data_IF_862307553234
#
_entry.id   IF_862307553234
#
_cell.length_a   1.000
_cell.length_b   1.000
_cell.length_c   1.000
_cell.angle_alpha   90.00
_cell.angle_beta   90.00
_cell.angle_gamma   90.00
#
_symmetry.space_group_name_H-M   'P 1'
#
loop_
_entity.id
_entity.type
_entity.pdbx_description
1 polymer ?
#
# COMPACT_ATOMS: atom_id res chain seq x y z
N UNK A 1 -1.31 4.58 36.05
CA UNK A 1 -1.82 4.95 34.43
C UNK A 1 -1.24 6.42 34.23
N UNK A 2 -0.31 6.55 33.21
CA UNK A 2 -0.72 7.99 32.30
C UNK A 2 -1.61 8.07 31.80
N UNK A 3 -2.64 9.24 32.59
CA UNK A 3 -3.53 9.57 32.07
C UNK A 3 -3.46 10.10 30.48
N UNK A 4 -4.10 9.27 29.57
CA UNK A 4 -3.70 9.56 28.31
C UNK A 4 -4.68 11.07 27.74
N UNK A 5 -4.29 11.84 27.00
CA UNK A 5 -5.07 13.13 26.53
C UNK A 5 -6.07 13.24 25.41
N UNK A 6 -6.84 11.52 25.96
CA UNK A 6 -8.13 11.07 24.99
C UNK A 6 -9.43 11.33 25.90
N UNK A 7 -10.16 12.10 25.48
CA UNK A 7 -11.34 11.98 25.93
C UNK A 7 -12.03 10.77 25.48
N UNK A 8 -12.25 9.73 26.35
CA UNK A 8 -13.17 8.34 25.88
C UNK A 8 -14.72 8.58 25.91
N UNK A 9 -15.05 9.52 26.83
CA UNK A 9 -16.54 9.80 26.54
C UNK A 9 -17.12 10.09 24.76
N UNK A 10 -16.08 10.46 23.94
CA UNK A 10 -16.29 10.82 22.47
C UNK A 10 -15.75 9.44 21.93
N UNK A 11 -15.12 8.71 22.28
CA UNK A 11 -14.91 7.21 21.82
C UNK A 11 -16.06 6.19 21.81
N UNK A 12 -16.41 6.81 22.94
CA UNK A 12 -17.57 5.38 23.60
C UNK A 12 -19.03 6.50 22.79
N UNK A 13 -19.20 6.77 22.28
CA UNK A 13 -20.72 7.43 21.40
C UNK A 13 -20.41 6.60 20.30
N UNK A 14 -19.06 5.82 19.36
CA UNK A 14 -18.84 5.59 18.29
C UNK A 14 -18.62 3.78 18.52
N UNK A 15 -18.63 3.60 19.88
CA UNK A 15 -18.76 1.63 20.31
C UNK A 15 -19.75 0.62 19.44
N UNK A 16 -20.75 1.07 19.34
CA UNK A 16 -21.72 0.09 18.96
C UNK A 16 -21.68 -0.17 17.54
N UNK A 17 -21.20 0.92 16.72
CA UNK A 17 -21.01 1.08 15.10
C UNK A 17 -19.72 0.34 15.12
N UNK A 18 -18.49 0.61 15.92
CA UNK A 18 -17.11 -0.39 15.85
C UNK A 18 -17.32 -1.98 15.84
N UNK A 19 -18.37 -2.51 17.08
CA UNK A 19 -18.54 -3.58 17.30
C UNK A 19 -19.47 -4.19 16.37
N UNK A 20 -20.18 -3.78 15.62
CA UNK A 20 -20.92 -4.19 13.93
C UNK A 20 -19.99 -4.49 13.56
N UNK A 21 -18.71 -3.95 13.37
CA UNK A 21 -17.79 -4.49 12.24
C UNK A 21 -17.31 -5.33 12.58
N UNK A 22 -17.38 -6.95 12.01
CA UNK A 22 -16.88 -7.99 12.01
C UNK A 22 -15.37 -7.79 11.36
N UNK A 23 -13.52 -7.78 11.66
CA UNK A 23 -13.13 -7.96 11.57
C UNK A 23 -12.55 -8.90 10.73
N UNK A 24 -13.10 -10.14 11.11
CA UNK A 24 -12.78 -11.12 9.61
C UNK A 24 -13.20 -11.47 8.67
N UNK A 25 -14.57 -10.84 8.35
CA UNK A 25 -15.14 -10.56 7.14
C UNK A 25 -14.65 -9.52 6.45
N UNK A 26 -13.90 -8.56 6.00
CA UNK A 26 -12.68 -7.75 5.60
C UNK A 26 -12.08 -7.89 4.50
N UNK A 27 -11.18 -8.97 4.59
CA UNK A 27 -10.48 -9.26 3.62
C UNK A 27 -11.21 -10.37 2.33
N UNK A 28 -11.79 -10.03 1.99
CA UNK A 28 -12.60 -10.20 0.70
C UNK A 28 -11.63 -11.38 -0.35
N UNK A 29 -11.67 -12.21 -0.59
CA UNK A 29 -11.29 -13.34 -1.34
C UNK A 29 -10.96 -12.82 -2.82
N UNK A 30 -12.46 -12.36 -3.74
CA UNK A 30 -12.22 -12.21 -4.95
C UNK A 30 -11.85 -11.18 -5.28
N UNK A 31 -11.48 -9.92 -4.41
CA UNK A 31 -10.18 -8.67 -4.08
C UNK A 31 -8.94 -9.22 -4.36
N UNK A 32 -8.38 -10.42 -3.68
CA UNK A 32 -6.96 -11.08 -3.83
C UNK A 32 -6.31 -11.31 -5.22
N UNK A 33 -7.25 -11.88 -5.94
CA UNK A 33 -6.90 -12.58 -7.31
C UNK A 33 -6.51 -10.78 -7.96
N UNK A 34 -7.41 -9.86 -8.18
CA UNK A 34 -7.27 -8.40 -8.84
C UNK A 34 -6.50 -7.91 -8.12
N UNK A 35 -5.46 -7.90 -6.99
CA UNK A 35 -4.59 -7.22 -6.21
C UNK A 35 -3.50 -7.72 -6.81
N UNK A 36 -3.28 -9.48 -6.80
CA UNK A 36 -2.61 -10.07 -7.35
C UNK A 36 -2.11 -9.76 -8.17
N UNK A 37 -2.44 -9.93 -9.22
CA UNK A 37 -2.43 -9.15 -11.25
C UNK A 37 -1.96 -7.65 -11.06
N UNK A 38 -2.03 -7.01 -9.51
CA UNK A 38 -1.90 -5.21 -9.74
C UNK A 38 -0.54 -5.15 -8.87
N UNK A 39 -0.03 -6.54 -8.04
CA UNK A 39 1.02 -6.61 -7.50
C UNK A 39 2.35 -7.23 -8.56
N UNK A 40 1.71 -7.79 -9.01
CA UNK A 40 3.11 -8.04 -10.09
C UNK A 40 3.25 -7.41 -11.05
N UNK A 41 2.58 -6.49 -11.42
CA UNK A 41 2.26 -5.47 -12.59
C UNK A 41 3.57 -4.47 -12.32
N UNK A 42 5.04 -4.83 -13.21
CA UNK A 42 5.94 -3.97 -13.41
C UNK A 42 5.77 -2.20 -13.89
N UNK A 43 6.17 -0.99 -13.08
CA UNK A 43 5.68 0.33 -13.13
C UNK A 43 6.86 0.54 -13.94
N UNK A 44 6.68 1.83 -14.49
CA UNK A 44 7.85 3.05 -15.21
C UNK A 44 7.87 3.66 -14.64
N UNK A 45 9.07 4.82 -14.36
CA UNK A 45 9.72 6.60 -14.64
C UNK A 45 10.19 6.48 -15.77
N UNK A 46 10.52 7.80 -16.20
CA UNK A 46 11.71 7.94 -16.74
C UNK A 46 13.57 7.72 -16.53
N UNK A 47 13.45 7.11 -15.65
CA UNK A 47 14.52 6.37 -15.10
C UNK A 47 14.80 5.48 -14.60
N UNK A 48 13.74 4.48 -14.03
CA UNK A 48 13.63 3.36 -13.53
C UNK A 48 11.90 2.33 -13.91
N UNK A 49 12.56 0.84 -14.00
CA UNK A 49 11.16 0.30 -14.11
C UNK A 49 11.12 -0.43 -12.46
N UNK A 50 10.54 -0.73 -12.00
CA UNK A 50 9.85 -1.00 -10.27
C UNK A 50 8.99 -1.56 -10.15
N UNK A 51 8.75 -2.66 -9.40
CA UNK A 51 7.66 -3.24 -8.62
C UNK A 51 8.36 -3.63 -7.30
N UNK A 52 7.36 -2.01 -6.69
CA UNK A 52 7.50 -2.28 -5.45
C UNK A 52 6.07 -1.57 -4.82
N UNK A 53 5.96 -2.74 -3.91
CA UNK A 53 4.85 -2.53 -3.12
C UNK A 53 4.87 -2.69 -1.62
N UNK A 54 4.11 -1.61 -0.48
CA UNK A 54 4.53 -1.88 0.53
C UNK A 54 3.03 -1.43 0.85
N UNK A 55 2.73 -2.71 2.23
CA UNK A 55 2.00 -2.88 3.40
C UNK A 55 2.06 -2.02 4.31
N UNK A 56 1.62 -1.18 4.47
CA UNK A 56 1.94 0.20 5.49
C UNK A 56 0.68 -0.58 6.61
N UNK A 57 0.48 -0.20 7.73
CA UNK A 57 -0.20 -0.62 9.33
C UNK A 57 -0.11 0.61 9.84
N UNK A 58 -1.09 1.63 10.43
CA UNK A 58 -1.15 2.39 11.67
C UNK A 58 -2.28 2.33 12.24
N UNK A 59 -2.30 2.80 13.59
CA UNK A 59 -3.97 2.84 14.13
C UNK A 59 -3.74 4.68 14.37
N UNK A 60 -4.70 4.75 14.90
CA UNK A 60 -5.47 6.44 15.85
C UNK A 60 -4.43 6.51 16.79
N UNK A 61 -4.38 7.52 17.69
CA UNK A 61 -3.45 7.63 18.98
C UNK A 61 -4.83 7.00 20.18
N UNK A 62 -3.96 6.24 20.53
CA UNK A 62 -3.91 5.34 21.89
C UNK A 62 -5.63 4.01 21.40
N UNK A 63 -4.98 3.52 19.93
CA UNK A 63 -5.82 2.80 19.40
C UNK A 63 -7.18 2.88 19.68
N UNK A 64 -7.82 4.35 19.68
CA UNK A 64 -9.36 4.57 19.93
C UNK A 64 -10.22 4.23 18.41
N UNK A 65 -11.23 3.33 18.90
CA UNK A 65 -12.04 2.72 18.19
C UNK A 65 -13.26 4.21 17.18
N UNK A 66 -12.55 4.30 16.46
CA UNK A 66 -13.15 5.66 15.83
C UNK A 66 -13.18 5.98 14.69
N UNK A 67 -12.55 4.76 13.90
CA UNK A 67 -12.46 4.78 12.66
C UNK A 67 -13.38 4.12 11.66
N UNK A 68 -15.20 4.51 12.28
CA UNK A 68 -16.33 3.94 11.70
C UNK A 68 -17.05 5.40 11.24
N UNK A 69 -18.12 5.27 10.24
CA UNK A 69 -18.88 6.03 9.60
C UNK A 69 -19.03 7.14 10.08
N UNK A 70 -18.86 8.16 10.29
CA UNK A 70 -18.56 9.00 8.85
C UNK A 70 -17.20 9.08 8.52
N UNK A 71 -16.51 8.86 9.29
CA UNK A 71 -14.55 8.91 9.40
C UNK A 71 -14.24 8.13 8.17
N UNK A 72 -14.43 6.78 8.34
CA UNK A 72 -14.10 5.69 7.29
C UNK A 72 -14.28 6.01 5.81
N UNK A 73 -15.46 6.60 5.57
CA UNK A 73 -15.65 7.32 4.30
C UNK A 73 -14.30 8.41 3.93
N UNK A 74 -14.27 9.08 4.72
CA UNK A 74 -13.30 10.38 4.60
C UNK A 74 -11.97 9.96 4.79
N UNK A 75 -11.59 9.45 5.58
CA UNK A 75 -10.26 8.71 5.54
C UNK A 75 -9.67 7.82 4.30
N UNK A 76 -10.90 7.23 3.57
CA UNK A 76 -10.46 6.52 2.70
C UNK A 76 -10.75 7.21 1.22
N UNK A 77 -11.31 8.21 1.16
CA UNK A 77 -11.03 9.72 0.27
C UNK A 77 -10.11 10.66 0.72
N UNK A 78 -9.85 10.68 1.83
CA UNK A 78 -8.07 12.39 1.71
C UNK A 78 -6.93 11.07 1.37
N UNK A 79 -7.12 9.47 1.51
CA UNK A 79 -6.17 8.84 1.48
C UNK A 79 -5.82 8.45 0.07
N UNK A 80 -6.99 8.30 -0.42
CA UNK A 80 -6.77 8.05 -2.43
C UNK A 80 -6.89 9.52 -3.18
N UNK A 81 -6.89 10.64 -2.59
CA UNK A 81 -6.97 12.32 -3.19
C UNK A 81 -5.50 12.12 -2.96
N UNK A 82 -4.66 11.92 -1.54
CA UNK A 82 -3.60 12.08 -1.69
C UNK A 82 -2.43 11.39 -2.08
N UNK A 83 -2.78 10.07 -2.62
CA UNK A 83 -2.11 9.17 -3.76
C UNK A 83 -2.07 9.14 -5.07
N UNK A 84 -3.50 10.36 -5.54
CA UNK A 84 -3.74 10.53 -6.91
C UNK A 84 -2.70 11.92 -7.33
N UNK A 85 -2.62 12.95 -5.79
CA UNK A 85 -1.43 14.02 -5.99
C UNK A 85 0.03 13.81 -6.05
N UNK A 86 0.27 12.66 -5.48
CA UNK A 86 1.50 12.29 -5.44
C UNK A 86 2.17 11.00 -6.64
N UNK A 87 0.60 10.35 -7.51
CA UNK A 87 0.88 9.64 -8.29
C UNK A 87 1.46 8.38 -7.52
N UNK A 88 0.34 8.11 -6.20
CA UNK A 88 1.01 6.91 -5.74
C UNK A 88 0.27 6.22 -6.64
N UNK A 89 0.12 4.49 -6.65
CA UNK A 89 -0.76 3.69 -6.92
C UNK A 89 -1.47 2.53 -5.71
N UNK A 90 -2.51 3.29 -4.89
CA UNK A 90 -3.17 2.57 -4.19
C UNK A 90 -3.69 1.27 -4.67
N UNK A 91 -3.39 -0.15 -4.34
CA UNK A 91 -3.59 -1.32 -4.30
C UNK A 91 -4.65 -2.00 -3.85
N UNK A 92 -4.73 -1.62 -2.59
CA UNK A 92 -6.13 -1.86 -1.14
C UNK A 92 -5.68 -1.05 -0.51
N UNK A 93 -6.80 -1.02 0.27
CA UNK A 93 -7.40 -0.02 1.25
C UNK A 93 -8.18 -0.25 1.50
N UNK A 94 -7.71 -0.74 3.36
CA UNK A 94 -8.62 -1.26 4.61
C UNK A 94 -8.51 -0.56 5.81
N UNK A 95 -9.75 -0.08 6.20
CA UNK A 95 -9.76 0.66 7.55
C UNK A 95 -10.58 0.45 7.97
N UNK A 96 -10.10 -0.20 9.10
CA UNK A 96 -11.35 -1.07 11.12
C UNK A 96 -10.89 0.06 11.70
N UNK A 97 -11.95 -0.09 12.45
CA UNK A 97 -12.36 0.49 13.39
C UNK A 97 -11.11 1.13 14.71
N UNK A 98 -9.80 0.04 14.64
CA UNK A 98 -8.76 0.87 15.40
C UNK A 98 -7.02 0.91 14.97
N UNK A 99 -7.65 0.45 13.23
CA UNK A 99 -6.33 0.41 12.34
C UNK A 99 -6.50 0.53 11.07
N UNK A 100 -5.78 0.90 9.94
CA UNK A 100 -5.67 0.64 8.75
C UNK A 100 -4.86 0.19 8.27
N UNK A 101 -5.23 -0.73 7.28
CA UNK A 101 -4.13 -1.92 6.31
C UNK A 101 -4.06 -0.79 4.71
N UNK A 102 -2.92 -0.73 4.45
CA UNK A 102 -2.60 0.49 3.42
C UNK A 102 -1.60 -0.45 2.13
N UNK A 103 -2.57 -0.92 1.12
CA UNK A 103 -1.11 -1.41 0.40
C UNK A 103 -1.13 -0.99 -0.97
N UNK A 104 0.03 -0.14 -1.19
CA UNK A 104 0.43 1.17 -1.68
C UNK A 104 1.85 0.87 -2.76
N UNK A 105 1.49 0.92 -4.26
CA UNK A 105 3.14 0.75 -4.93
C UNK A 105 3.44 2.48 -5.27
N UNK A 106 4.52 2.96 -4.75
CA UNK A 106 5.29 4.10 -5.27
C UNK A 106 6.49 4.26 -5.91
N UNK A 107 6.79 4.90 -6.86
CA UNK A 107 8.00 5.56 -7.45
C UNK A 107 9.02 5.35 -5.98
N UNK A 108 10.27 4.61 -6.33
CA UNK A 108 11.91 4.18 -5.95
C UNK A 108 12.02 5.74 -5.45
N UNK A 109 12.08 6.87 -5.69
CA UNK A 109 12.25 8.16 -5.18
C UNK A 109 11.67 8.66 -4.08
N UNK A 110 11.01 7.54 -3.48
CA UNK A 110 10.04 7.90 -2.31
C UNK A 110 10.67 6.59 -1.01
N UNK A 111 10.69 7.62 0.14
CA UNK A 111 10.82 6.31 0.98
C UNK A 111 10.13 6.00 2.14
N UNK A 112 9.53 5.03 2.19
CA UNK A 112 8.33 4.77 2.96
C UNK A 112 7.80 5.51 4.09
N UNK A 113 8.81 5.90 5.24
CA UNK A 113 8.46 7.03 5.78
C UNK A 113 8.04 8.30 5.87
N UNK A 114 8.22 8.70 4.13
CA UNK A 114 7.93 10.10 4.05
C UNK A 114 6.42 9.48 3.07
N UNK A 115 6.24 8.37 2.86
CA UNK A 115 4.97 8.28 2.03
C UNK A 115 3.91 8.10 3.57
N UNK A 116 4.23 7.20 4.17
CA UNK A 116 3.04 7.67 5.41
C UNK A 116 3.24 8.69 6.40
N UNK A 117 4.22 9.54 5.97
CA UNK A 117 4.40 10.94 7.20
C UNK A 117 2.98 11.88 5.91
N UNK A 118 3.66 11.88 4.79
CA UNK A 118 2.45 12.45 3.90
C UNK A 118 0.92 12.05 4.62
N UNK A 119 0.68 10.70 4.43
CA UNK A 119 -0.70 10.06 4.49
C UNK A 119 -1.65 10.48 5.87
N UNK A 120 -0.77 10.23 6.66
CA UNK A 120 -0.84 10.69 7.80
C UNK A 120 -1.31 12.05 8.56
N UNK A 121 -0.11 13.10 8.37
CA UNK A 121 -0.47 13.94 8.29
C UNK A 121 -1.38 14.87 7.87
N UNK A 122 -1.97 14.76 6.06
CA UNK A 122 -2.89 15.04 5.32
C UNK A 122 -4.27 14.63 5.95
N UNK A 123 -4.42 13.32 5.99
CA UNK A 123 -6.02 13.00 6.88
C UNK A 123 -5.82 13.42 8.25
N UNK A 124 -4.61 13.48 9.09
CA UNK A 124 -5.08 14.04 10.30
C UNK A 124 -5.28 15.56 10.51
N UNK A 125 -5.37 16.01 9.43
CA UNK A 125 -5.55 17.45 9.51
C UNK A 125 -7.06 18.10 8.57
N UNK A 126 -7.05 17.13 7.94
CA UNK A 126 -8.47 17.38 7.52
C UNK A 126 -10.08 16.83 8.46
N UNK A 127 -9.46 15.46 8.81
CA UNK A 127 -10.22 14.97 10.08
C UNK A 127 -10.69 16.08 11.09
N UNK A 128 -9.29 16.46 11.62
CA UNK A 128 -9.45 17.48 12.62
C UNK A 128 -10.53 18.95 12.04
N UNK A 129 -10.19 19.19 10.25
CA UNK A 129 -10.67 20.54 10.25
C UNK A 129 -12.45 19.67 9.75
N UNK A 130 -12.59 19.22 9.39
CA UNK A 130 -14.51 18.70 8.83
C UNK A 130 -14.50 18.37 10.14
N UNK A 131 -14.29 17.52 11.40
CA UNK A 131 -15.06 17.19 12.65
C UNK A 131 -14.38 18.01 13.65
N UNK A 132 -15.32 18.93 14.28
CA UNK A 132 -15.26 19.07 15.75
C UNK A 132 -14.86 18.55 16.74
N UNK A 133 -16.01 17.05 16.44
CA UNK A 133 -15.93 15.74 17.21
C UNK A 133 -14.33 15.58 17.71
N UNK A 134 -13.46 15.13 16.52
CA UNK A 134 -12.17 14.81 16.54
C UNK A 134 -11.63 15.67 17.85
N UNK A 135 -11.64 16.91 17.41
CA UNK A 135 -10.80 17.69 18.13
C UNK A 135 -11.20 18.06 19.95
N UNK A 136 -12.78 17.48 20.21
CA UNK A 136 -12.89 17.20 21.70
C UNK A 136 -12.41 15.90 22.16
N UNK A 137 -12.55 14.99 21.20
CA UNK A 137 -11.82 13.63 21.46
C UNK A 137 -10.06 13.98 22.10
N UNK A 138 -9.29 14.61 21.20
CA UNK A 138 -7.86 15.40 21.42
C UNK A 138 -7.67 16.24 21.71
N UNK A 139 -7.70 17.45 22.35
CA UNK A 139 -6.97 18.63 22.20
C UNK A 139 -5.21 18.78 21.60
N UNK A 140 -4.74 17.43 21.54
CA UNK A 140 -2.93 18.24 20.82
C UNK A 140 -4.14 17.27 19.23
N UNK A 141 -3.04 17.96 18.63
CA UNK A 141 -2.66 17.91 17.07
C UNK A 141 -2.79 16.53 16.56
N UNK A 142 -2.78 15.42 16.95
CA UNK A 142 -1.89 14.35 16.89
C UNK A 142 -3.21 13.35 16.74
N UNK A 143 -3.97 12.75 15.82
CA UNK A 143 -4.90 12.25 15.33
C UNK A 143 -4.20 10.76 15.09
N UNK A 144 -3.15 10.15 14.72
CA UNK A 144 -2.58 9.41 14.70
C UNK A 144 -1.50 8.96 15.60
N UNK A 145 -1.39 7.49 15.76
CA UNK A 145 0.10 7.22 17.02
C UNK A 145 1.06 7.36 15.94
N UNK A 146 1.97 7.84 16.92
CA UNK A 146 3.53 8.50 15.82
C UNK A 146 4.56 6.79 15.15
N UNK A 147 4.16 5.77 15.58
CA UNK A 147 4.17 4.49 15.01
C UNK A 147 3.76 3.71 14.20
N UNK A 148 4.63 2.96 12.71
CA UNK A 148 3.85 2.39 12.13
C UNK A 148 4.54 1.63 11.52
N UNK A 149 3.74 0.16 10.89
CA UNK A 149 4.55 -0.82 10.51
C UNK A 149 4.58 -0.41 8.74
N UNK A 150 5.60 -0.88 8.21
CA UNK A 150 5.57 -1.56 7.13
C UNK A 150 6.33 -2.40 6.11
N UNK A 151 5.65 -3.43 5.34
CA UNK A 151 6.12 -4.81 5.00
C UNK A 151 6.13 -4.18 3.75
N UNK A 152 7.57 -5.10 2.78
CA UNK A 152 7.71 -4.89 1.49
C UNK A 152 6.91 -6.15 1.31
N UNK A 153 5.54 -6.07 -0.19
CA UNK A 153 5.62 -7.12 -0.73
C UNK A 153 5.89 -7.30 -2.01
N UNK A 154 6.37 -8.25 -2.30
CA UNK A 154 6.85 -8.31 -3.60
C UNK A 154 6.97 -9.95 -4.11
N UNK A 155 6.32 -10.20 -5.08
CA UNK A 155 6.39 -11.55 -6.05
C UNK A 155 7.41 -11.72 -6.76
N UNK A 156 8.76 -11.68 -6.36
CA UNK A 156 10.04 -12.39 -6.88
C UNK A 156 10.75 -12.99 -6.28
N UNK A 157 10.22 -14.61 -6.72
CA UNK A 157 11.36 -15.76 -6.45
C UNK A 157 12.73 -15.66 -6.93
N UNK A 158 13.81 -16.16 -5.91
CA UNK A 158 15.11 -16.23 -6.24
C UNK A 158 15.43 -16.82 -7.57
N UNK A 159 14.72 -17.61 -8.38
CA UNK A 159 15.00 -18.32 -9.88
C UNK A 159 14.60 -17.27 -10.84
N UNK A 160 13.27 -15.81 -10.21
CA UNK A 160 12.96 -14.87 -11.21
C UNK A 160 13.78 -13.52 -11.25
N UNK A 161 15.12 -13.10 -10.48
CA UNK A 161 16.08 -12.61 -9.99
C UNK A 161 17.00 -13.45 -10.84
N UNK A 162 17.97 -14.63 -10.60
CA UNK A 162 18.68 -15.23 -11.33
C UNK A 162 18.29 -15.40 -13.19
N UNK A 163 17.11 -15.48 -13.05
CA UNK A 163 16.72 -15.57 -14.93
C UNK A 163 17.02 -14.06 -15.28
N UNK A 164 16.37 -12.97 -14.59
CA UNK A 164 16.53 -11.75 -15.21
C UNK A 164 18.02 -11.71 -15.19
N UNK A 165 18.90 -11.68 -14.32
CA UNK A 165 20.30 -11.61 -14.88
C UNK A 165 21.17 -12.43 -15.59
N UNK A 166 20.64 -13.60 -15.76
CA UNK A 166 21.12 -14.53 -17.05
C UNK A 166 20.66 -14.02 -18.86
N UNK A 167 19.43 -13.52 -18.44
CA UNK A 167 18.84 -13.14 -19.70
C UNK A 167 19.44 -11.75 -19.57
N UNK A 168 19.72 -10.70 -19.27
CA UNK A 168 20.09 -9.70 -18.84
C UNK A 168 21.70 -10.07 -19.95
N UNK A 169 22.62 -10.64 -19.21
CA UNK A 169 24.03 -10.78 -19.22
C UNK A 169 24.09 -11.54 -21.47
N UNK A 170 23.15 -12.40 -21.39
CA UNK A 170 22.75 -12.54 -23.09
C UNK A 170 22.38 -11.71 -24.20
N UNK A 171 21.23 -10.14 -23.60
CA UNK A 171 20.98 -9.41 -24.55
C UNK A 171 22.05 -7.67 -24.52
N UNK A 172 23.04 -8.09 -23.43
CA UNK A 172 23.71 -6.76 -23.26
C UNK A 172 24.94 -7.29 -23.78
N UNK A 173 25.52 -7.88 -24.38
CA UNK A 173 26.44 -7.97 -25.85
C UNK A 173 26.52 -6.67 -26.66
N UNK A 174 27.18 -5.56 -26.43
CA UNK A 174 27.08 -4.54 -26.91
C UNK A 174 26.05 -3.20 -26.71
N UNK A 175 24.79 -3.39 -26.38
CA UNK A 175 23.91 -2.25 -25.68
C UNK A 175 23.48 -2.07 -24.23
N UNK A 176 24.00 -1.07 -23.63
CA UNK A 176 23.92 -0.64 -22.04
C UNK A 176 22.96 0.37 -22.18
N UNK A 177 21.54 0.21 -22.16
CA UNK A 177 20.37 1.17 -21.81
C UNK A 177 19.79 0.72 -21.02
N UNK A 178 19.50 1.56 -19.20
CA UNK A 178 18.26 0.57 -18.50
C UNK A 178 17.05 0.62 -19.31
N UNK A 179 16.58 1.19 -20.46
CA UNK A 179 15.22 1.39 -21.01
C UNK A 179 15.15 0.17 -21.80
N UNK A 180 16.09 -0.22 -22.20
CA UNK A 180 16.03 -1.38 -23.21
C UNK A 180 15.62 -2.65 -22.57
N UNK A 181 15.50 -2.77 -21.10
CA UNK A 181 15.12 -4.01 -20.53
C UNK A 181 14.05 -3.74 -20.51
N UNK A 182 12.91 -4.99 -20.81
CA UNK A 182 11.90 -5.12 -21.04
C UNK A 182 11.87 -6.13 -19.82
N UNK A 183 10.69 -5.85 -18.75
CA UNK A 183 10.44 -6.14 -17.88
C UNK A 183 9.54 -7.24 -18.06
N UNK A 184 9.77 -8.19 -17.42
CA UNK A 184 9.05 -9.62 -17.12
C UNK A 184 7.29 -9.79 -16.94
N UNK A 185 6.57 -10.07 -17.42
CA UNK A 185 4.75 -9.85 -17.09
C UNK A 185 4.82 -11.21 -16.65
N UNK A 186 4.32 -11.41 -15.63
CA UNK A 186 3.63 -13.14 -15.19
C UNK A 186 2.14 -13.22 -14.67
N UNK A 187 1.76 -14.44 -15.39
CA UNK A 187 0.46 -14.59 -15.08
C UNK A 187 0.09 -15.62 -14.04
N UNK A 188 -0.39 -15.25 -12.72
CA UNK A 188 -0.06 -16.13 -11.33
C UNK A 188 -1.11 -17.19 -11.62
N UNK A 189 -2.08 -16.89 -12.50
CA UNK A 189 -3.15 -18.07 -12.41
C UNK A 189 -2.86 -19.83 -13.04
N UNK A 190 -2.27 -18.93 -14.39
CA UNK A 190 -2.07 -20.15 -15.72
C UNK A 190 -0.29 -20.82 -15.70
N UNK A 191 0.21 -20.72 -14.38
CA UNK A 191 1.04 -21.77 -14.46
C UNK A 191 2.53 -21.38 -15.76
N UNK A 192 1.94 -20.52 -16.70
CA UNK A 192 2.86 -20.40 -17.82
C UNK A 192 3.30 -19.26 -18.15
N UNK A 193 5.01 -19.45 -18.58
CA UNK A 193 5.42 -18.19 -18.96
C UNK A 193 4.90 -17.74 -20.35
N UNK A 194 4.39 -16.82 -20.18
CA UNK A 194 3.73 -15.93 -21.51
C UNK A 194 5.12 -15.71 -22.13
N UNK A 195 5.91 -16.49 -22.90
CA UNK A 195 6.96 -16.49 -23.61
C UNK A 195 6.95 -15.11 -24.95
N UNK A 196 7.27 -14.14 -24.94
CA UNK A 196 6.89 -13.34 -26.02
C UNK A 196 7.61 -14.10 -27.58
N UNK A 197 7.16 -13.83 -28.39
CA UNK A 197 6.79 -14.10 -29.78
C UNK A 197 8.82 -14.33 -30.09
N UNK A 198 9.21 -13.57 -29.53
CA UNK A 198 10.87 -13.66 -29.55
C UNK A 198 11.93 -14.44 -28.96
N UNK A 199 10.87 -15.07 -28.40
CA UNK A 199 11.99 -15.94 -27.69
C UNK A 199 12.19 -17.54 -27.83
N UNK A 200 11.82 -18.27 -28.56
CA UNK A 200 11.48 -19.30 -29.09
C UNK A 200 12.92 -20.18 -29.57
N UNK A 201 13.58 -19.62 -29.35
CA UNK A 201 15.20 -20.24 -29.65
C UNK A 201 15.96 -20.83 -28.87
N UNK A 202 15.58 -20.89 -26.94
CA UNK A 202 16.32 -21.66 -25.92
C UNK A 202 16.38 -22.54 -25.76
N UNK A 203 15.70 -23.65 -26.29
CA UNK A 203 15.56 -24.80 -26.52
C UNK A 203 16.86 -25.79 -26.77
N UNK A 204 17.83 -25.83 -27.24
CA UNK A 204 18.87 -25.77 -27.33
C UNK A 204 20.42 -25.46 -26.63
N UNK A 205 19.95 -24.95 -25.68
CA UNK A 205 21.50 -25.04 -24.87
C UNK A 205 21.15 -25.30 -23.17
N UNK A 206 21.57 -27.08 -23.01
CA UNK A 206 21.72 -27.24 -22.00
C UNK A 206 20.40 -27.78 -21.21
#
# INVERSE_FOLDING_TARGET
>A
MARTNTNWNVVELFKDRAEKIDCKEHFNPKEFDIIIGKISKVRRTRNAAYNINFHFVWIPKTRAKILVEPFNSDVKHFLMEKCEEKEWDPLALQVMPDHIHFFLSAPPKWAPSKIVQELKTYSSRLLRRKYSIIRQMRTSDDFWASGYYVGTAGHITAESVARYIAEQNKKLEGKWHLFDLEPFEYDIFDGKLRVSKNQSRLSNFV
#
